data_IF_394566184570
#
_entry.id   IF_394566184570
#
_cell.length_a   1.000
_cell.length_b   1.000
_cell.length_c   1.000
_cell.angle_alpha   90.00
_cell.angle_beta   90.00
_cell.angle_gamma   90.00
#
_symmetry.space_group_name_H-M   'P 1'
#
loop_
_entity.id
_entity.type
_entity.pdbx_description
1 polymer ?
#
# COMPACT_ATOMS: atom_id res chain seq x y z
N UNK A 1 20.75 -2.13 8.95
CA UNK A 1 21.15 -3.36 7.68
C UNK A 1 20.05 -2.38 6.52
N UNK A 2 20.40 -2.27 5.51
CA UNK A 2 19.18 -2.16 4.70
C UNK A 2 18.40 -3.33 4.44
N UNK A 3 17.26 -3.47 4.29
CA UNK A 3 16.21 -4.57 3.68
C UNK A 3 16.75 -4.25 2.11
N UNK A 4 16.22 -5.71 1.49
CA UNK A 4 16.99 -6.26 0.12
C UNK A 4 15.71 -6.07 -0.78
N UNK A 5 15.83 -6.26 -1.49
CA UNK A 5 14.47 -6.05 -2.60
C UNK A 5 14.03 -6.56 -2.24
N UNK A 6 13.92 -8.12 -2.45
CA UNK A 6 12.78 -9.42 -1.97
C UNK A 6 12.39 -9.08 -0.51
N UNK A 7 12.96 -8.85 0.05
CA UNK A 7 12.27 -8.29 1.66
C UNK A 7 11.19 -7.07 1.87
N UNK A 8 11.90 -6.08 0.91
CA UNK A 8 10.87 -4.89 0.76
C UNK A 8 9.47 -5.07 0.24
N UNK A 9 9.75 -6.41 -1.31
CA UNK A 9 8.59 -6.66 -2.23
C UNK A 9 7.87 -7.81 -0.97
N UNK A 10 8.20 -8.51 -0.86
CA UNK A 10 7.59 -9.23 0.21
C UNK A 10 7.10 -8.36 1.38
N UNK A 11 7.73 -7.38 1.73
CA UNK A 11 6.79 -6.63 3.03
C UNK A 11 5.53 -6.30 2.72
N UNK A 12 6.13 -4.97 1.79
CA UNK A 12 5.01 -4.45 0.92
C UNK A 12 3.90 -5.49 0.41
N UNK A 13 3.73 -6.66 0.21
CA UNK A 13 2.49 -7.19 -0.48
C UNK A 13 2.01 -8.16 0.71
N UNK A 14 2.48 -8.30 1.87
CA UNK A 14 2.60 -9.12 2.84
C UNK A 14 1.26 -8.46 3.90
N UNK A 15 1.93 -6.85 4.47
CA UNK A 15 1.18 -5.88 5.01
C UNK A 15 0.17 -5.04 4.15
N UNK A 16 0.06 -4.98 3.23
CA UNK A 16 -1.05 -4.34 2.36
C UNK A 16 -2.37 -5.42 2.39
N UNK A 17 -1.87 -6.13 2.20
CA UNK A 17 -2.64 -7.66 1.57
C UNK A 17 -3.26 -7.94 2.92
N UNK A 18 -2.50 -8.55 4.02
CA UNK A 18 -3.85 -9.01 5.67
C UNK A 18 -4.08 -7.66 5.92
N UNK A 19 -3.28 -6.40 6.52
CA UNK A 19 -3.55 -4.79 7.09
C UNK A 19 -4.56 -4.52 6.49
N UNK A 20 -4.43 -4.36 5.32
CA UNK A 20 -5.44 -3.39 3.89
C UNK A 20 -6.52 -4.23 3.80
N UNK A 21 -6.38 -5.63 3.64
CA UNK A 21 -7.70 -6.49 3.45
C UNK A 21 -8.27 -6.84 4.42
N UNK A 22 -7.96 -6.37 5.78
CA UNK A 22 -8.86 -6.56 7.20
C UNK A 22 -9.36 -5.22 7.29
N UNK A 23 -8.60 -4.29 6.75
CA UNK A 23 -9.29 -2.96 6.51
C UNK A 23 -10.10 -2.53 5.67
N UNK A 24 -10.23 -3.17 4.74
CA UNK A 24 -11.01 -3.11 3.60
C UNK A 24 -12.40 -3.68 3.79
N UNK A 25 -12.33 -4.89 4.45
CA UNK A 25 -13.49 -5.60 4.97
C UNK A 25 -14.25 -4.52 6.03
N UNK A 26 -13.59 -4.22 7.19
CA UNK A 26 -14.07 -2.88 8.06
C UNK A 26 -14.65 -2.16 7.51
N UNK A 27 -13.79 -1.09 6.65
CA UNK A 27 -14.58 0.09 5.92
C UNK A 27 -15.51 -0.37 4.60
N UNK A 28 -15.22 -1.40 3.65
CA UNK A 28 -16.42 -1.21 2.88
C UNK A 28 -17.21 -0.90 2.88
N UNK A 29 -18.67 -1.52 4.14
CA UNK A 29 -20.14 -1.02 4.53
C UNK A 29 -19.92 0.52 4.47
N UNK A 30 -19.16 0.77 5.10
CA UNK A 30 -19.58 2.67 5.50
C UNK A 30 -19.02 3.38 4.66
N UNK A 31 -18.34 2.80 3.24
CA UNK A 31 -18.30 3.97 2.47
C UNK A 31 -19.19 4.11 1.55
N UNK A 32 -19.09 5.76 1.17
CA UNK A 32 -20.29 6.88 0.44
C UNK A 32 -20.44 5.78 -0.71
N UNK A 33 -20.72 4.94 -1.80
CA UNK A 33 -20.23 4.60 -2.55
C UNK A 33 -21.83 4.69 -3.00
N UNK A 34 -23.17 4.45 -2.68
CA UNK A 34 -24.47 4.15 -3.42
C UNK A 34 -24.94 3.14 -4.02
N UNK A 35 -23.91 2.25 -4.32
CA UNK A 35 -24.01 0.61 -4.55
C UNK A 35 -24.25 -0.59 -3.63
N UNK A 36 -24.64 -1.86 -3.72
CA UNK A 36 -25.42 -2.55 -2.93
C UNK A 36 -23.32 -3.16 -2.50
N UNK A 37 -23.98 -3.67 -1.17
CA UNK A 37 -22.97 -4.02 -0.27
C UNK A 37 -22.14 -4.46 -1.02
N UNK A 38 -22.49 -5.78 -1.67
CA UNK A 38 -21.54 -6.86 -2.58
C UNK A 38 -20.86 -6.43 -3.49
N UNK A 39 -21.24 -5.41 -4.26
CA UNK A 39 -20.26 -4.05 -5.32
C UNK A 39 -19.41 -3.62 -4.34
N UNK A 40 -19.99 -2.88 -3.47
CA UNK A 40 -18.55 -1.94 -2.62
C UNK A 40 -17.35 -2.97 -2.44
N UNK A 41 -17.71 -4.41 -1.46
CA UNK A 41 -16.78 -5.26 -1.22
C UNK A 41 -16.21 -5.43 -2.72
N UNK A 42 -16.79 -5.83 -3.59
CA UNK A 42 -15.70 -6.44 -5.04
C UNK A 42 -14.54 -5.19 -5.61
N UNK A 43 -15.55 -3.85 -5.24
CA UNK A 43 -14.51 -2.85 -6.00
C UNK A 43 -13.50 -2.34 -5.06
N UNK A 44 -13.88 -2.28 -3.80
CA UNK A 44 -12.62 -2.21 -2.73
C UNK A 44 -12.15 -3.06 -2.73
N UNK A 45 -12.21 -4.45 -2.90
CA UNK A 45 -10.81 -5.31 -3.01
C UNK A 45 -10.07 -5.18 -4.57
N UNK A 46 -10.60 -4.80 -5.61
CA UNK A 46 -9.79 -4.87 -6.88
C UNK A 46 -9.28 -3.59 -6.90
N UNK A 47 -9.07 -2.70 -5.77
CA UNK A 47 -8.91 -1.48 -5.82
C UNK A 47 -7.43 -1.64 -4.68
N UNK A 48 -7.42 -2.08 -3.76
CA UNK A 48 -6.66 -3.06 -3.15
C UNK A 48 -5.52 -3.92 -3.58
N UNK A 49 -6.15 -5.00 -4.70
CA UNK A 49 -5.17 -5.42 -5.64
C UNK A 49 -4.58 -4.56 -6.27
N UNK A 50 -5.12 -3.56 -7.27
CA UNK A 50 -3.89 -2.33 -7.81
C UNK A 50 -3.26 -2.24 -7.07
N UNK A 51 -3.57 -1.31 -5.89
CA UNK A 51 -2.41 -1.06 -4.94
C UNK A 51 -1.42 -1.58 -4.65
N UNK A 52 -1.64 -2.82 -4.25
CA UNK A 52 -0.36 -3.67 -4.15
C UNK A 52 0.44 -4.32 -5.57
N UNK A 53 -0.07 -4.33 -6.47
CA UNK A 53 0.38 -4.65 -7.79
C UNK A 53 1.15 -3.27 -8.26
N UNK A 54 0.32 -1.63 -8.64
CA UNK A 54 1.34 -0.38 -8.38
C UNK A 54 2.58 -0.58 -7.34
N UNK A 55 2.02 -1.10 -5.88
CA UNK A 55 2.83 -1.10 -4.98
C UNK A 55 4.40 -1.20 -5.42
N UNK A 56 4.25 -2.89 -5.47
CA UNK A 56 5.59 -3.54 -6.09
C UNK A 56 6.52 -3.11 -7.12
N UNK A 57 5.95 -2.21 -8.11
CA UNK A 57 6.53 -1.42 -9.50
C UNK A 57 6.80 -0.55 -8.24
N UNK A 58 6.16 0.08 -7.85
CA UNK A 58 7.12 1.53 -6.92
C UNK A 58 8.50 0.92 -6.02
N UNK A 59 8.36 0.05 -5.83
CA UNK A 59 9.30 -0.53 -5.01
C UNK A 59 10.41 -1.09 -5.97
N UNK A 60 10.55 -1.01 -6.86
CA UNK A 60 11.51 -1.37 -8.40
C UNK A 60 12.24 0.04 -8.23
N UNK A 61 11.09 0.97 -8.85
CA UNK A 61 11.52 2.52 -8.43
C UNK A 61 12.16 2.94 -7.49
N UNK A 62 11.57 2.64 -6.64
CA UNK A 62 12.72 3.08 -5.01
C UNK A 62 13.62 2.81 -4.93
N UNK A 63 13.69 1.48 -5.12
CA UNK A 63 15.70 0.38 -5.21
C UNK A 63 16.25 1.02 -6.34
N UNK A 64 15.93 1.06 -7.19
CA UNK A 64 16.59 1.91 -8.61
C UNK A 64 17.21 3.54 -7.82
N UNK A 65 16.26 4.19 -7.60
CA UNK A 65 16.72 5.36 -7.29
C UNK A 65 17.43 5.63 -5.89
N UNK A 66 17.44 4.70 -5.39
CA UNK A 66 18.27 4.08 -3.97
C UNK A 66 19.49 4.07 -3.99
N UNK A 67 19.88 3.33 -5.25
CA UNK A 67 21.13 3.33 -5.70
C UNK A 67 22.03 4.53 -6.00
N UNK A 68 21.21 5.97 -6.41
CA UNK A 68 22.10 6.79 -6.68
C UNK A 68 22.68 7.65 -5.74
N UNK A 69 22.07 7.24 -4.44
CA UNK A 69 22.26 7.83 -3.17
C UNK A 69 23.70 7.01 -1.84
N UNK A 70 24.06 8.67 -1.82
CA UNK A 70 24.95 7.93 -0.71
C UNK A 70 24.77 6.92 0.27
N UNK A 71 24.04 7.00 1.44
CA UNK A 71 23.49 6.58 2.35
C UNK A 71 22.65 5.06 1.89
N UNK A 72 22.38 5.13 0.62
CA UNK A 72 21.48 3.78 0.05
C UNK A 72 20.36 3.62 0.85
N UNK A 73 19.92 4.69 1.12
CA UNK A 73 18.41 5.15 2.04
C UNK A 73 17.47 6.56 1.70
N UNK A 74 16.24 6.18 1.97
CA UNK A 74 15.33 7.33 2.16
C UNK A 74 14.82 7.90 3.63
N UNK A 75 15.00 8.62 3.96
CA UNK A 75 14.39 8.93 5.41
C UNK A 75 12.88 8.63 4.95
N UNK A 76 11.89 8.42 6.71
CA UNK A 76 10.93 7.84 6.40
C UNK A 76 9.82 8.31 6.40
N UNK A 77 9.43 9.98 6.13
CA UNK A 77 8.97 10.59 6.15
C UNK A 77 8.39 10.28 4.34
N UNK A 78 9.75 10.35 3.28
CA UNK A 78 9.30 10.45 2.16
C UNK A 78 8.55 9.09 1.84
N UNK A 79 9.08 7.99 2.60
CA UNK A 79 7.88 6.79 2.54
C UNK A 79 6.15 7.24 2.92
N UNK A 80 5.73 8.14 3.54
CA UNK A 80 4.61 8.60 4.05
C UNK A 80 4.19 9.63 3.03
N UNK A 81 4.74 10.20 2.46
CA UNK A 81 4.50 11.51 0.83
C UNK A 81 4.48 10.77 -0.29
N UNK A 82 5.21 9.56 -0.21
CA UNK A 82 5.01 8.61 -1.71
C UNK A 82 3.51 7.97 -1.93
N UNK A 83 2.70 8.41 -0.66
CA UNK A 83 1.44 7.95 -0.95
C UNK A 83 0.61 8.89 -1.61
N UNK A 84 0.92 10.24 -1.75
CA UNK A 84 0.17 10.98 -2.40
C UNK A 84 0.41 10.41 -4.18
N UNK A 85 1.65 10.55 -4.31
CA UNK A 85 2.18 10.16 -5.93
C UNK A 85 1.40 8.72 -6.03
N UNK A 86 1.22 7.85 -5.07
CA UNK A 86 0.65 6.71 -5.46
C UNK A 86 -0.79 6.20 -5.25
N UNK A 87 -1.18 7.32 -4.91
CA UNK A 87 -3.14 7.89 -4.48
C UNK A 87 -3.26 8.12 -5.73
N UNK A 88 -2.40 9.46 -6.18
CA UNK A 88 -2.85 9.84 -7.89
C UNK A 88 -2.97 9.04 -8.96
N UNK A 89 -1.78 8.03 -9.33
CA UNK A 89 -1.64 7.04 -10.00
C UNK A 89 -2.25 5.93 -10.23
N UNK A 90 -2.98 5.19 -8.75
CA UNK A 90 -3.91 4.29 -8.95
C UNK A 90 -5.74 5.10 -9.56
N UNK A 91 -5.45 6.07 -8.82
CA UNK A 91 -7.08 7.42 -9.05
C UNK A 91 -6.78 7.23 -11.13
N UNK A 92 -5.21 7.39 -11.46
CA UNK A 92 -5.41 7.81 -12.74
C UNK A 92 -6.00 6.01 -13.44
N UNK A 93 -4.96 5.24 -12.78
CA UNK A 93 -5.24 3.68 -13.53
C UNK A 93 -6.94 3.30 -13.22
N UNK A 94 -7.17 3.63 -12.37
CA UNK A 94 -8.80 3.28 -11.99
C UNK A 94 -9.62 4.16 -12.93
N UNK A 95 -8.99 4.88 -13.25
CA UNK A 95 -9.84 5.89 -13.79
C UNK A 95 -10.18 5.67 -15.77
N UNK A 96 -8.54 5.46 -16.20
CA UNK A 96 -8.59 4.83 -17.45
C UNK A 96 -8.28 3.62 -18.15
N UNK A 97 -8.21 2.93 -17.06
CA UNK A 97 -7.81 1.12 -17.20
C UNK A 97 -8.91 0.38 -16.60
N UNK A 98 -9.35 0.62 -15.62
CA UNK A 98 -10.87 0.37 -14.43
C UNK A 98 -11.68 0.88 -14.55
N UNK A 99 -12.23 1.94 -15.27
CA UNK A 99 -12.90 2.98 -15.06
C UNK A 99 -14.08 2.15 -14.41
N UNK A 100 -15.08 0.56 -14.52
CA UNK A 100 -15.75 0.41 -13.63
C UNK A 100 -15.83 0.17 -12.57
N UNK A 101 -14.76 -0.15 -12.05
CA UNK A 101 -14.37 0.03 -10.58
C UNK A 101 -14.32 0.87 -9.98
N UNK A 102 -14.27 2.09 -10.26
CA UNK A 102 -14.01 3.56 -9.79
C UNK A 102 -14.94 3.81 -9.12
N UNK A 103 -15.21 3.91 -7.51
CA UNK A 103 -16.06 4.56 -6.96
C UNK A 103 -16.20 6.10 -6.88
N UNK A 104 -17.03 6.81 -6.76
CA UNK A 104 -17.09 8.00 -6.19
C UNK A 104 -15.83 8.83 -5.54
N UNK A 105 -15.23 9.86 -5.84
CA UNK A 105 -14.23 10.66 -5.42
C UNK A 105 -13.76 10.26 -4.16
N UNK A 106 -15.02 10.61 -2.94
CA UNK A 106 -14.58 10.65 -1.66
C UNK A 106 -14.64 9.34 -1.10
N UNK A 107 -15.02 8.46 -1.53
CA UNK A 107 -14.94 7.03 -1.59
C UNK A 107 -14.04 6.19 -1.24
N UNK A 108 -13.35 6.89 -2.72
CA UNK A 108 -11.93 6.59 -3.25
C UNK A 108 -10.95 6.89 -2.15
N UNK A 109 -11.02 8.16 -2.13
CA UNK A 109 -9.97 8.89 -1.01
C UNK A 109 -10.39 8.15 0.31
N UNK A 110 -11.56 8.17 0.94
CA UNK A 110 -11.91 7.54 2.35
C UNK A 110 -10.82 5.92 2.30
N UNK A 111 -10.82 5.08 1.36
CA UNK A 111 -10.49 4.08 1.62
C UNK A 111 -9.33 3.67 1.27
N UNK A 112 -8.61 5.02 0.35
CA UNK A 112 -6.98 4.51 -0.14
C UNK A 112 -6.61 5.50 1.40
N UNK A 113 -6.54 6.35 1.66
CA UNK A 113 -6.02 7.29 2.73
C UNK A 113 -6.07 6.29 4.08
N UNK A 114 -6.81 6.22 4.69
CA UNK A 114 -7.21 5.43 5.90
C UNK A 114 -6.01 4.15 5.62
N UNK A 115 -6.67 2.94 4.60
CA UNK A 115 -5.28 1.93 4.10
C UNK A 115 -4.02 2.70 3.96
N UNK A 116 -3.60 3.62 3.62
CA UNK A 116 -2.36 4.32 3.32
C UNK A 116 -1.65 3.98 4.74
N UNK A 117 -2.43 5.02 5.60
CA UNK A 117 -1.45 5.14 7.04
C UNK A 117 -1.63 4.29 7.71
N UNK A 118 -2.63 3.43 8.00
CA UNK A 118 -2.42 2.05 8.38
C UNK A 118 -1.47 1.30 8.43
N UNK A 119 -1.16 0.97 6.80
CA UNK A 119 -0.43 -0.03 6.31
C UNK A 119 0.92 0.77 6.82
N UNK A 120 1.13 2.16 6.38
CA UNK A 120 2.12 2.93 6.87
C UNK A 120 2.40 3.55 8.42
N UNK A 121 1.41 3.43 8.87
CA UNK A 121 1.94 2.81 10.88
C UNK A 121 1.89 1.40 11.01
N UNK A 122 1.54 0.42 10.92
CA UNK A 122 2.31 -1.28 10.87
C UNK A 122 3.27 -1.34 10.33
N UNK A 123 4.05 -0.58 9.05
CA UNK A 123 5.24 -0.59 8.54
C UNK A 123 6.79 -0.29 9.81
N UNK A 124 6.11 1.15 10.11
CA UNK A 124 6.98 1.77 10.97
C UNK A 124 7.07 1.43 12.15
N UNK A 125 5.62 1.07 12.73
CA UNK A 125 5.64 1.27 14.24
C UNK A 125 5.89 -0.67 14.50
N UNK A 126 4.62 -1.13 14.75
CA UNK A 126 4.06 -2.33 15.39
C UNK A 126 5.06 -3.47 14.76
N UNK A 127 4.86 -3.63 13.37
CA UNK A 127 5.47 -4.86 12.63
C UNK A 127 7.18 -4.75 13.16
N UNK A 128 7.66 -3.85 13.39
CA UNK A 128 9.51 -3.97 13.85
C UNK A 128 9.65 -4.02 15.07
N UNK A 129 9.14 -4.00 15.97
CA UNK A 129 8.61 -4.48 17.72
C UNK A 129 8.09 -5.81 17.65
N UNK A 130 7.22 -6.42 17.00
CA UNK A 130 6.81 -7.65 17.41
C UNK A 130 8.13 -8.24 16.55
N UNK A 131 8.23 -8.28 15.73
CA UNK A 131 9.09 -9.00 14.50
C UNK A 131 10.82 -8.19 14.66
N UNK A 132 11.42 -8.28 15.86
CA UNK A 132 12.77 -7.74 15.71
C UNK A 132 13.77 -8.33 15.12
N UNK A 133 13.30 -10.17 14.29
CA UNK A 133 14.36 -10.61 13.93
C UNK A 133 14.34 -10.55 12.70
N UNK A 134 13.97 -9.62 12.34
CA UNK A 134 13.74 -9.46 10.35
C UNK A 134 15.09 -7.94 10.59
N UNK A 135 15.30 -7.66 10.65
CA UNK A 135 16.47 -6.96 11.44
C UNK A 135 17.80 -7.61 10.87
N UNK A 136 18.15 -8.77 11.35
CA UNK A 136 18.94 -9.70 10.88
C UNK A 136 18.81 -10.10 9.41
N UNK A 137 17.96 -10.40 8.95
CA UNK A 137 17.28 -11.09 7.80
C UNK A 137 16.94 -10.09 6.46
N UNK A 138 17.61 -8.67 6.69
CA UNK A 138 17.55 -7.95 5.54
C UNK A 138 16.02 -7.75 5.22
N UNK A 139 14.78 -7.98 6.16
CA UNK A 139 13.47 -7.41 5.78
C UNK A 139 12.54 -8.72 5.31
N UNK A 140 13.07 -9.86 4.97
CA UNK A 140 12.46 -11.07 4.79
C UNK A 140 11.91 -11.84 5.48
N UNK A 141 10.47 -12.26 5.31
CA UNK A 141 9.60 -13.21 5.78
C UNK A 141 10.23 -15.00 5.82
N UNK A 142 10.62 -14.91 4.61
CA UNK A 142 10.71 -16.52 3.97
C UNK A 142 12.61 -16.51 3.67
#
# INVERSE_FOLDING_TARGET
MLPTLNGRIQLRILVTAVVGGIWTALLAPVLPTGLSVARTYRDAYVILGVLIALGVLWELVYHLLMQFRWEKDWPTLFGLLTGVSEGVVLWLVMRFVLPGFLPPAPAFALQFVTTWLIVWLVLNGPLRAIFVRQRFRGGRFV
#
